data_IF_408459817739
#
_entry.id   IF_408459817739
#
_cell.length_a   1.000
_cell.length_b   1.000
_cell.length_c   1.000
_cell.angle_alpha   90.00
_cell.angle_beta   90.00
_cell.angle_gamma   90.00
#
_symmetry.space_group_name_H-M   'P 1'
#
loop_
_entity.id
_entity.type
_entity.pdbx_description
1 polymer ?
#
# COMPACT_ATOMS: atom_id res chain seq x y z
N UNK A 1 -26.88 80.18 -9.68
CA UNK A 1 -26.96 80.75 -8.45
C UNK A 1 -28.83 80.25 -8.41
N UNK A 2 -29.31 79.12 -7.53
CA UNK A 2 -28.40 77.68 -7.08
C UNK A 2 -28.64 76.78 -7.60
N UNK A 3 -28.41 75.17 -7.78
CA UNK A 3 -28.12 74.45 -6.64
C UNK A 3 -27.31 72.93 -6.67
N UNK A 4 -26.46 72.59 -6.21
CA UNK A 4 -25.62 71.35 -6.22
C UNK A 4 -26.51 69.78 -6.39
N UNK A 5 -25.64 69.21 -6.54
CA UNK A 5 -25.63 67.88 -6.43
C UNK A 5 -24.62 66.98 -6.37
N UNK A 6 -23.69 66.47 -5.95
CA UNK A 6 -22.73 65.99 -5.76
C UNK A 6 -22.87 64.31 -6.28
N UNK A 7 -22.46 63.92 -7.17
CA UNK A 7 -22.47 62.42 -6.88
C UNK A 7 -20.72 61.67 -6.72
N UNK A 8 -21.17 61.68 -5.36
CA UNK A 8 -19.68 60.72 -4.78
C UNK A 8 -19.83 59.29 -5.12
N UNK A 9 -18.02 59.20 -5.45
CA UNK A 9 -17.52 58.18 -5.34
C UNK A 9 -17.81 56.62 -4.84
N UNK A 10 -19.07 55.81 -4.85
CA UNK A 10 -18.84 54.81 -4.07
C UNK A 10 -18.16 53.73 -4.84
N UNK A 11 -16.88 53.43 -4.20
CA UNK A 11 -15.91 52.41 -4.55
C UNK A 11 -16.68 51.02 -4.06
N UNK A 12 -17.18 50.54 -4.80
CA UNK A 12 -18.02 49.19 -4.23
C UNK A 12 -16.56 48.57 -3.66
N UNK A 13 -16.21 48.16 -2.96
CA UNK A 13 -14.84 47.01 -2.67
C UNK A 13 -16.22 45.95 -2.16
N UNK A 14 -16.05 44.98 -3.18
CA UNK A 14 -16.57 43.59 -3.38
C UNK A 14 -15.44 42.95 -2.21
N UNK A 15 -15.55 42.17 -1.60
CA UNK A 15 -14.59 41.74 -0.30
C UNK A 15 -14.11 40.00 -1.40
N UNK A 16 -13.50 39.64 -1.46
CA UNK A 16 -12.88 38.41 -2.45
C UNK A 16 -13.01 37.60 -1.77
N UNK A 17 -14.09 36.48 -1.24
CA UNK A 17 -13.98 35.28 -0.82
C UNK A 17 -13.15 34.27 -1.31
N UNK A 18 -11.89 34.46 -0.60
CA UNK A 18 -10.70 33.26 -0.75
C UNK A 18 -11.43 32.49 0.03
N UNK A 19 -11.87 31.55 -0.76
CA UNK A 19 -12.60 29.48 -0.37
C UNK A 19 -11.18 29.24 -1.28
N UNK A 20 -10.36 28.87 -0.34
CA UNK A 20 -9.00 27.87 0.03
C UNK A 20 -9.71 26.78 0.07
N UNK A 21 -10.37 26.23 -0.43
CA UNK A 21 -11.16 24.72 -0.39
C UNK A 21 -9.57 24.23 0.34
N UNK A 22 -9.59 23.56 1.63
CA UNK A 22 -8.99 23.03 2.37
C UNK A 22 -9.13 21.49 1.83
N UNK A 23 -7.90 21.30 1.22
CA UNK A 23 -7.68 19.76 0.48
C UNK A 23 -7.58 18.57 1.67
N UNK A 24 -8.69 18.11 1.34
CA UNK A 24 -9.75 16.59 1.84
C UNK A 24 -8.92 16.19 2.85
N UNK A 25 -8.97 16.32 4.25
CA UNK A 25 -8.88 15.34 5.52
C UNK A 25 -10.08 14.83 5.06
N UNK A 26 -9.87 13.59 5.24
CA UNK A 26 -11.63 12.81 4.92
C UNK A 26 -12.25 13.13 6.75
N UNK A 27 -13.69 13.57 6.69
CA UNK A 27 -14.67 13.39 7.57
C UNK A 27 -14.53 12.49 8.47
N UNK A 28 -14.25 12.21 9.29
CA UNK A 28 -14.17 10.81 9.81
C UNK A 28 -15.48 9.90 9.95
N UNK A 29 -16.03 8.83 9.94
CA UNK A 29 -16.95 8.13 9.66
C UNK A 29 -17.57 8.00 8.73
N UNK A 30 -17.50 8.80 7.67
CA UNK A 30 -18.05 8.23 6.26
C UNK A 30 -17.18 7.18 5.24
N UNK A 31 -18.06 6.72 4.52
CA UNK A 31 -17.09 5.65 3.82
C UNK A 31 -16.27 6.05 2.64
N UNK A 32 -14.68 5.64 2.36
CA UNK A 32 -13.95 6.18 1.76
C UNK A 32 -13.91 5.02 0.53
N UNK A 33 -14.40 5.63 -0.72
CA UNK A 33 -14.49 4.83 -1.91
C UNK A 33 -13.27 4.90 -2.82
N UNK A 34 -12.55 3.82 -3.33
CA UNK A 34 -11.31 4.06 -3.96
C UNK A 34 -11.23 3.05 -5.18
N UNK A 35 -11.07 3.16 -6.08
CA UNK A 35 -11.26 2.30 -7.49
C UNK A 35 -10.61 3.26 -9.06
N UNK A 36 -10.54 4.22 -8.85
CA UNK A 36 -9.95 4.78 -10.27
C UNK A 36 -8.27 5.57 -10.43
N UNK A 37 -7.60 5.11 -11.24
CA UNK A 37 -6.36 5.97 -10.90
C UNK A 37 -6.29 7.57 -10.05
N UNK A 38 -6.93 8.23 -10.83
CA UNK A 38 -7.13 9.81 -10.64
C UNK A 38 -8.10 10.07 -9.43
N UNK A 39 -8.33 9.22 -8.54
CA UNK A 39 -9.32 9.60 -8.15
C UNK A 39 -8.84 9.22 -5.94
N UNK A 40 -8.58 9.72 -5.25
CA UNK A 40 -8.04 9.65 -3.64
C UNK A 40 -8.45 8.48 -3.39
N UNK A 41 -7.24 8.00 -2.81
CA UNK A 41 -6.96 6.76 -1.77
C UNK A 41 -6.94 5.57 -3.23
N UNK A 42 -6.37 5.94 -4.23
CA UNK A 42 -6.12 5.04 -5.26
C UNK A 42 -5.13 4.09 -4.66
N UNK A 43 -3.67 4.94 -3.67
CA UNK A 43 -3.11 3.49 -3.29
C UNK A 43 -3.29 2.84 -2.57
N UNK A 44 -4.95 2.46 -2.42
CA UNK A 44 -5.16 1.37 -1.73
C UNK A 44 -4.94 0.33 -2.54
N UNK A 45 -5.75 0.49 -4.02
CA UNK A 45 -5.91 -0.29 -5.06
C UNK A 45 -4.21 -1.44 -4.97
N UNK A 46 -4.71 -2.54 -5.63
CA UNK A 46 -3.28 -3.40 -5.61
C UNK A 46 -3.05 -3.28 -7.26
N UNK A 47 -3.45 -2.29 -8.43
CA UNK A 47 -3.10 -1.94 -8.92
C UNK A 47 -2.24 -0.52 -9.29
N UNK A 48 -2.39 -0.01 -8.22
CA UNK A 48 -1.58 1.43 -7.71
C UNK A 48 0.28 1.11 -7.76
N UNK A 49 0.55 1.91 -8.39
CA UNK A 49 2.68 1.61 -8.76
C UNK A 49 3.18 1.77 -7.46
N UNK A 50 3.16 0.91 -6.53
CA UNK A 50 3.51 0.83 -5.32
C UNK A 50 4.21 -0.65 -4.66
N UNK A 51 5.75 -0.37 -5.63
CA UNK A 51 6.14 -1.66 -5.34
C UNK A 51 6.02 -2.43 -3.95
N UNK A 52 6.29 -3.67 -4.16
CA UNK A 52 6.35 -4.92 -3.05
C UNK A 52 7.10 -6.18 -2.79
N UNK A 53 7.89 -5.66 -1.67
CA UNK A 53 9.22 -6.47 -2.03
C UNK A 53 9.03 -7.36 -1.13
N UNK A 54 9.29 -9.38 -1.54
CA UNK A 54 8.55 -10.12 -1.18
C UNK A 54 9.91 -11.05 -1.74
N UNK A 55 10.38 -11.92 -0.34
CA UNK A 55 11.39 -13.00 -0.81
C UNK A 55 12.46 -12.55 -1.38
N UNK A 56 13.48 -11.48 -1.06
CA UNK A 56 14.19 -10.28 -2.03
C UNK A 56 14.29 -9.86 -3.59
N UNK A 57 12.86 -10.43 -3.75
CA UNK A 57 12.03 -10.03 -5.02
C UNK A 57 11.30 -9.06 -4.82
N UNK A 58 11.41 -7.95 -5.61
CA UNK A 58 10.86 -6.47 -6.11
C UNK A 58 9.17 -6.57 -6.92
N UNK A 59 8.34 -6.53 -7.14
CA UNK A 59 7.25 -6.66 -7.47
C UNK A 59 6.58 -5.47 -7.46
N UNK A 60 6.48 -5.34 -9.30
CA UNK A 60 5.97 -3.75 -9.79
C UNK A 60 4.81 -2.62 -8.52
N UNK A 61 3.53 -3.98 -8.50
CA UNK A 61 2.48 -3.89 -7.48
C UNK A 61 2.29 -4.91 -7.16
N UNK A 62 1.26 -4.67 -6.12
CA UNK A 62 0.72 -6.11 -5.18
C UNK A 62 -0.05 -6.83 -6.43
N UNK A 63 -0.65 -6.15 -6.99
CA UNK A 63 -1.40 -7.13 -8.62
C UNK A 63 -0.09 -8.37 -8.77
N UNK A 64 0.82 -7.28 -8.80
CA UNK A 64 1.51 -8.49 -9.51
C UNK A 64 2.23 -9.33 -8.80
N UNK A 65 2.83 -9.39 -7.35
CA UNK A 65 2.55 -10.44 -6.29
C UNK A 65 1.51 -10.85 -6.12
N UNK A 66 0.44 -11.11 -5.90
CA UNK A 66 -1.15 -11.83 -6.29
C UNK A 66 -0.98 -12.63 -6.80
N UNK A 67 -0.88 -12.06 -8.24
CA UNK A 67 -0.85 -13.04 -9.58
C UNK A 67 0.13 -14.24 -9.69
N UNK A 68 1.19 -14.01 -9.16
CA UNK A 68 2.56 -14.95 -8.56
C UNK A 68 2.30 -15.71 -7.60
N UNK A 69 1.62 -15.27 -6.81
CA UNK A 69 1.54 -16.59 -5.35
C UNK A 69 0.51 -17.38 -5.98
N UNK A 70 -0.17 -17.43 -7.06
CA UNK A 70 -0.86 -18.21 -8.01
C UNK A 70 -0.01 -19.69 -8.20
N UNK A 71 1.15 -19.57 -8.54
CA UNK A 71 2.22 -19.81 -8.91
C UNK A 71 3.49 -20.59 -8.20
N UNK A 72 3.63 -19.92 -7.28
CA UNK A 72 4.54 -19.84 -6.41
C UNK A 72 5.29 -21.20 -5.76
N UNK A 73 4.34 -21.85 -5.16
CA UNK A 73 4.87 -23.26 -4.50
C UNK A 73 4.68 -24.30 -5.79
N UNK A 74 4.30 -24.19 -7.01
CA UNK A 74 4.00 -25.56 -7.55
C UNK A 74 4.75 -25.15 -9.12
N UNK A 75 4.91 -24.00 -9.85
CA UNK A 75 5.38 -23.53 -10.73
C UNK A 75 6.38 -22.13 -10.71
N UNK A 76 7.03 -21.84 -9.57
CA UNK A 76 8.53 -20.94 -9.57
C UNK A 76 8.63 -20.25 -10.87
N UNK A 77 8.70 -20.62 -12.09
CA UNK A 77 8.91 -20.59 -13.24
C UNK A 77 7.91 -19.33 -14.15
N UNK A 78 6.57 -19.90 -14.17
CA UNK A 78 5.50 -18.96 -13.86
C UNK A 78 5.21 -17.28 -13.11
N UNK A 79 5.61 -18.04 -11.97
CA UNK A 79 5.54 -16.80 -11.24
C UNK A 79 6.41 -15.56 -11.51
N UNK A 80 7.59 -16.14 -12.21
CA UNK A 80 9.10 -15.14 -12.50
C UNK A 80 8.77 -14.45 -13.32
N UNK A 81 8.19 -15.48 -14.09
CA UNK A 81 7.25 -14.43 -15.66
C UNK A 81 6.17 -13.70 -14.95
N UNK A 82 5.18 -14.04 -14.52
CA UNK A 82 3.85 -13.23 -14.11
C UNK A 82 4.70 -11.77 -12.92
N UNK A 83 5.87 -12.00 -12.16
CA UNK A 83 6.17 -10.60 -11.81
C UNK A 83 6.76 -9.68 -12.81
N UNK A 84 7.66 -10.34 -14.07
CA UNK A 84 7.84 -9.31 -14.92
C UNK A 84 7.46 -8.97 -16.35
N UNK A 85 5.51 -9.12 -15.97
CA UNK A 85 4.90 -8.96 -16.92
C UNK A 85 5.01 -6.87 -16.80
N UNK A 86 4.76 -5.90 -17.75
CA UNK A 86 4.81 -4.80 -17.62
C UNK A 86 3.89 -3.87 -16.99
N UNK A 87 2.82 -4.57 -16.71
CA UNK A 87 1.48 -3.71 -16.31
C UNK A 87 0.59 -4.98 -14.81
N UNK A 88 0.28 -4.23 -14.17
CA UNK A 88 -0.82 -5.23 -13.38
C UNK A 88 -1.87 -5.72 -14.07
N UNK A 89 -2.22 -5.03 -15.17
CA UNK A 89 -3.42 -5.90 -16.03
C UNK A 89 -2.98 -7.07 -16.84
N UNK A 90 -1.80 -7.09 -17.20
CA UNK A 90 -0.52 -7.99 -17.82
C UNK A 90 -0.37 -9.23 -16.64
N UNK A 91 -0.06 -8.82 -15.56
CA UNK A 91 -0.33 -9.41 -14.52
C UNK A 91 -1.50 -10.63 -14.47
N UNK A 92 -2.01 -9.93 -14.06
CA UNK A 92 -3.79 -10.55 -13.84
C UNK A 92 -4.28 -11.42 -15.50
N UNK A 93 -4.12 -10.93 -16.77
CA UNK A 93 -4.17 -11.83 -17.86
C UNK A 93 -3.53 -12.93 -17.95
N UNK A 94 -1.93 -13.01 -17.33
CA UNK A 94 -1.32 -13.73 -17.87
C UNK A 94 -1.74 -15.14 -16.82
N UNK A 95 -1.66 -14.77 -15.32
CA UNK A 95 -2.37 -15.78 -14.34
C UNK A 95 -3.83 -16.27 -14.60
N UNK A 96 -4.66 -15.43 -15.26
CA UNK A 96 -5.82 -15.63 -15.44
C UNK A 96 -5.63 -17.07 -17.09
N UNK A 97 -4.69 -16.99 -17.96
CA UNK A 97 -4.62 -17.58 -19.03
C UNK A 97 -3.97 -19.17 -18.81
N UNK A 98 -3.27 -18.91 -17.52
CA UNK A 98 -2.53 -20.19 -16.73
C UNK A 98 -3.17 -20.70 -15.82
N UNK A 99 -4.78 -20.41 -15.64
CA UNK A 99 -5.31 -20.50 -13.94
C UNK A 99 -5.44 -22.00 -14.15
N UNK A 100 -5.34 -23.23 -15.30
CA UNK A 100 -5.36 -24.85 -14.71
C UNK A 100 -4.12 -24.95 -14.36
N UNK A 101 -3.29 -24.23 -14.09
CA UNK A 101 -1.73 -24.73 -13.54
C UNK A 101 -1.74 -23.68 -12.19
N UNK A 102 -2.29 -22.65 -11.71
CA UNK A 102 -2.60 -22.85 -10.24
C UNK A 102 -2.52 -23.84 -9.28
N UNK A 103 -1.91 -23.12 -8.03
CA UNK A 103 -2.23 -23.91 -7.04
C UNK A 103 -3.59 -24.44 -6.69
N UNK A 104 -3.63 -25.69 -6.32
CA UNK A 104 -5.21 -26.49 -5.92
C UNK A 104 -5.89 -25.67 -4.82
N UNK A 105 -5.02 -25.25 -3.65
CA UNK A 105 -5.85 -24.47 -2.60
C UNK A 105 -6.35 -23.34 -2.88
N UNK A 106 -6.49 -22.63 -3.97
CA UNK A 106 -5.91 -20.90 -4.15
C UNK A 106 -7.40 -20.12 -3.24
N UNK A 107 -8.28 -20.70 -3.34
CA UNK A 107 -9.41 -20.06 -3.12
C UNK A 107 -9.74 -19.89 -1.24
N UNK A 108 -8.90 -21.41 -0.61
CA UNK A 108 -8.91 -21.39 0.66
C UNK A 108 -7.95 -20.31 1.13
N UNK A 109 -6.64 -19.73 0.50
CA UNK A 109 -5.72 -19.14 0.87
C UNK A 109 -5.53 -17.78 0.24
N UNK A 110 -6.62 -17.66 -0.86
CA UNK A 110 -6.23 -16.21 -1.23
C UNK A 110 -6.55 -15.08 -0.26
N UNK A 111 -7.42 -15.03 0.49
CA UNK A 111 -7.61 -14.02 1.58
C UNK A 111 -6.66 -13.62 2.39
N UNK A 112 -5.64 -15.10 2.73
CA UNK A 112 -4.68 -14.68 3.93
C UNK A 112 -3.51 -14.22 3.49
N UNK A 113 -3.43 -14.79 1.68
CA UNK A 113 -2.38 -14.12 0.50
C UNK A 113 -2.62 -12.39 0.86
N UNK A 114 -3.58 -12.10 0.40
CA UNK A 114 -3.94 -10.83 0.13
C UNK A 114 -3.76 -9.93 1.66
N UNK A 115 -3.88 -10.44 2.98
CA UNK A 115 -3.16 -10.14 3.67
C UNK A 115 -2.42 -9.47 4.25
N UNK A 116 -1.06 -10.87 3.94
CA UNK A 116 0.33 -10.82 4.14
C UNK A 116 1.35 -9.08 2.75
N UNK A 117 0.38 -9.71 1.46
CA UNK A 117 0.87 -8.49 0.60
C UNK A 117 0.45 -6.81 0.98
N UNK A 118 -0.92 -6.91 1.38
CA UNK A 118 -0.73 -5.39 2.02
C UNK A 118 -0.44 -5.08 3.15
N UNK A 119 -0.09 -6.20 3.86
CA UNK A 119 0.65 -5.87 5.38
C UNK A 119 2.32 -5.36 4.43
N UNK A 120 2.52 -6.06 3.34
CA UNK A 120 4.21 -5.87 3.10
C UNK A 120 4.34 -4.68 2.33
N UNK A 121 3.12 -4.01 1.22
CA UNK A 121 3.10 -2.85 0.42
C UNK A 121 2.80 -1.58 1.24
N UNK A 122 1.96 -1.55 2.54
CA UNK A 122 1.70 -0.71 3.26
C UNK A 122 2.72 -0.48 4.64
N UNK A 123 3.52 -1.76 5.22
CA UNK A 123 4.76 -1.49 6.06
C UNK A 123 5.54 -0.95 5.25
N UNK A 124 6.09 -1.35 4.23
CA UNK A 124 7.24 -0.76 3.25
C UNK A 124 7.25 0.46 3.40
N UNK A 125 6.60 0.99 3.18
CA UNK A 125 6.21 2.75 2.97
C UNK A 125 5.51 3.48 3.86
N UNK A 126 6.15 4.30 4.78
CA UNK A 126 5.68 4.90 5.57
C UNK A 126 4.77 6.02 5.36
N UNK A 127 4.50 6.51 4.17
CA UNK A 127 3.64 7.43 3.55
C UNK A 127 2.29 6.53 3.30
N UNK A 128 1.97 5.38 3.00
CA UNK A 128 1.08 4.33 2.82
C UNK A 128 0.69 4.18 4.53
N UNK A 129 1.65 3.65 5.04
CA UNK A 129 0.84 3.35 6.34
C UNK A 129 0.67 4.47 6.77
N UNK A 130 0.72 5.66 7.31
CA UNK A 130 0.52 7.03 7.73
C UNK A 130 -1.05 7.04 6.63
N UNK A 131 -1.26 6.34 5.43
CA UNK A 131 -2.52 6.98 4.92
C UNK A 131 -2.95 6.28 5.06
N UNK A 132 -3.41 5.03 5.39
CA UNK A 132 -3.86 3.86 6.02
C UNK A 132 -4.31 4.18 7.40
N UNK A 133 -3.52 5.03 8.28
CA UNK A 133 -4.14 5.17 9.66
C UNK A 133 -4.86 6.17 9.84
N UNK A 134 -4.92 7.23 8.78
CA UNK A 134 -5.43 8.56 8.75
C UNK A 134 -6.97 8.65 8.66
N UNK A 135 -7.32 6.79 8.01
CA UNK A 135 -8.65 6.63 7.60
C UNK A 135 -9.30 6.50 8.62
N UNK A 136 -8.96 6.79 10.19
CA UNK A 136 -9.75 6.86 11.12
C UNK A 136 -10.24 5.46 11.18
N UNK A 137 -11.90 5.74 11.50
CA UNK A 137 -12.49 4.77 11.88
C UNK A 137 -13.98 4.46 10.62
N UNK A 138 -13.20 4.99 9.30
CA UNK A 138 -13.88 5.05 7.78
C UNK A 138 -14.17 3.79 7.27
N UNK A 139 -15.23 3.60 7.27
CA UNK A 139 -15.19 1.83 6.35
C UNK A 139 -14.22 2.42 4.93
N UNK A 140 -13.41 1.22 4.59
CA UNK A 140 -12.97 1.38 3.48
C UNK A 140 -13.50 0.32 2.19
N UNK A 141 -13.82 0.91 1.32
CA UNK A 141 -14.70 0.30 0.11
C UNK A 141 -13.89 0.29 -1.24
N UNK A 142 -13.50 -0.63 -1.86
CA UNK A 142 -12.90 -0.80 -2.86
C UNK A 142 -14.30 -0.99 -4.14
N UNK A 143 -14.42 0.48 -4.66
CA UNK A 143 -15.78 0.64 -5.60
C UNK A 143 -16.05 0.27 -7.07
N UNK A 144 -15.34 -1.37 -7.09
CA UNK A 144 -15.23 -1.90 -8.47
C UNK A 144 -16.55 -1.77 -8.67
N UNK A 145 -17.35 -2.14 -9.82
CA UNK A 145 -18.11 -2.18 -10.34
C UNK A 145 -18.29 -3.45 -11.15
N UNK A 146 -17.03 -3.87 -11.17
CA UNK A 146 -16.87 -5.60 -12.19
C UNK A 146 -16.21 -6.48 -11.27
N UNK A 147 -15.88 -6.51 -10.02
CA UNK A 147 -15.38 -7.34 -8.82
C UNK A 147 -16.22 -7.26 -8.48
N UNK A 148 -17.39 -8.18 -7.67
CA UNK A 148 -18.36 -8.61 -6.43
C UNK A 148 -16.96 -9.32 -5.26
N UNK A 149 -16.32 -9.95 -5.56
CA UNK A 149 -15.92 -10.35 -4.42
C UNK A 149 -14.80 -9.86 -3.92
N UNK A 150 -13.64 -8.77 -4.39
CA UNK A 150 -12.89 -7.99 -3.89
C UNK A 150 -13.62 -6.98 -3.20
N UNK A 151 -14.18 -6.29 -4.69
CA UNK A 151 -14.72 -4.89 -4.21
C UNK A 151 -16.34 -5.15 -3.93
N UNK A 152 -17.17 -3.96 -4.45
CA UNK A 152 -18.67 -3.66 -4.28
C UNK A 152 -19.47 -4.01 -5.40
N UNK A 153 -18.94 -4.51 -6.29
CA UNK A 153 -19.81 -4.89 -7.31
C UNK A 153 -20.38 -4.23 -8.02
N UNK A 154 -21.47 -4.40 -9.07
CA UNK A 154 -22.24 -3.47 -9.84
C UNK A 154 -24.00 -2.55 -9.13
N UNK A 155 -24.25 -3.72 -8.22
CA UNK A 155 -25.06 -3.27 -7.00
C UNK A 155 -24.68 -2.75 -6.02
N UNK A 156 -23.70 -2.41 -5.89
CA UNK A 156 -22.62 -2.43 -4.27
C UNK A 156 -23.12 -3.45 -3.11
N UNK A 157 -23.83 -4.41 -4.04
CA UNK A 157 -23.58 -5.65 -2.46
C UNK A 157 -22.44 -6.02 -2.39
N UNK A 158 -21.63 -6.26 -2.99
CA UNK A 158 -20.30 -7.15 -3.25
C UNK A 158 -19.23 -7.67 -1.75
N UNK A 159 -18.75 -8.45 -1.79
CA UNK A 159 -18.29 -9.12 -0.62
C UNK A 159 -17.29 -7.30 0.07
N UNK A 160 -16.80 -6.93 -0.90
CA UNK A 160 -15.70 -5.73 -0.36
C UNK A 160 -14.21 -6.37 0.25
N UNK A 161 -13.69 -7.30 -0.10
CA UNK A 161 -12.75 -8.42 0.89
C UNK A 161 -11.30 -7.30 1.17
N UNK A 162 -11.22 -6.56 -0.23
CA UNK A 162 -9.94 -5.37 -0.01
C UNK A 162 -10.12 -4.75 0.62
N UNK A 163 -11.28 -4.06 0.73
CA UNK A 163 -11.64 -3.25 1.84
C UNK A 163 -11.34 -3.62 3.47
N UNK A 164 -12.48 -4.72 3.38
CA UNK A 164 -11.93 -5.56 5.01
C UNK A 164 -10.52 -5.96 5.12
N UNK A 165 -9.68 -6.38 4.11
CA UNK A 165 -8.34 -6.34 4.40
C UNK A 165 -7.62 -5.43 4.80
N UNK A 166 -7.64 -3.99 3.76
CA UNK A 166 -7.03 -3.19 4.79
C UNK A 166 -7.57 -2.12 5.86
N UNK A 167 -8.64 -2.67 6.53
CA UNK A 167 -9.20 -2.54 7.78
C UNK A 167 -8.92 -3.21 8.62
N UNK A 168 -8.76 -4.68 8.65
CA UNK A 168 -8.12 -5.30 9.05
C UNK A 168 -6.61 -5.27 9.51
N UNK A 169 -5.70 -4.91 8.07
CA UNK A 169 -4.27 -4.67 8.89
C UNK A 169 -4.41 -3.07 9.53
N UNK A 170 -5.03 -2.18 9.39
CA UNK A 170 -5.36 -0.91 9.79
C UNK A 170 -5.06 -1.35 11.67
N UNK A 171 -6.24 -2.01 11.70
CA UNK A 171 -6.68 -2.27 13.62
C UNK A 171 -5.22 -3.13 13.81
N UNK A 172 -4.49 -3.65 12.99
CA UNK A 172 -3.44 -4.55 13.47
C UNK A 172 -2.25 -3.80 14.24
N UNK A 173 -2.37 -2.66 12.67
CA UNK A 173 -1.25 -1.33 12.81
C UNK A 173 -1.38 -0.49 14.63
N UNK A 174 -2.21 -0.23 14.33
CA UNK A 174 -3.11 0.68 15.67
C UNK A 174 -2.69 0.00 17.11
N UNK A 175 -2.70 -1.64 16.61
CA UNK A 175 -2.39 -2.22 17.85
C UNK A 175 -0.98 -2.06 18.63
N UNK A 176 -0.24 -2.15 17.55
CA UNK A 176 1.49 -2.82 17.33
C UNK A 176 1.82 -1.16 18.07
N UNK A 177 1.39 0.10 17.32
CA UNK A 177 1.55 1.19 17.81
C UNK A 177 1.12 1.46 19.43
N UNK A 178 0.16 1.07 19.76
CA UNK A 178 -0.01 1.15 21.45
C UNK A 178 0.66 0.31 22.48
N UNK A 179 1.20 -0.45 21.40
CA UNK A 179 1.84 -1.50 22.25
C UNK A 179 3.40 -1.03 22.28
N UNK A 180 3.99 -0.63 21.12
CA UNK A 180 5.47 0.54 21.38
C UNK A 180 5.67 1.01 22.47
N UNK A 181 6.56 0.77 23.61
CA UNK A 181 6.61 2.06 24.81
C UNK A 181 7.01 3.08 24.51
N UNK A 182 6.54 3.98 24.41
CA UNK A 182 6.95 6.12 24.06
C UNK A 182 8.34 5.94 24.21
N UNK A 183 9.67 5.85 23.36
CA UNK A 183 10.53 6.70 23.72
C UNK A 183 11.45 5.80 22.85
N UNK A 184 12.07 5.25 22.40
CA UNK A 184 13.76 5.14 21.97
C UNK A 184 14.11 4.68 20.34
N UNK A 185 13.80 5.48 19.36
CA UNK A 185 14.76 4.77 18.07
C UNK A 185 16.36 5.14 18.41
N UNK A 186 16.79 3.52 18.49
CA UNK A 186 18.01 3.40 18.43
C UNK A 186 17.57 2.68 16.97
N UNK A 187 18.33 3.49 16.24
CA UNK A 187 19.00 3.27 15.31
C UNK A 187 20.60 4.13 15.71
N UNK A 188 21.61 3.28 16.65
CA UNK A 188 22.78 3.90 16.44
C UNK A 188 23.38 2.29 15.93
N UNK A 189 24.57 2.90 14.65
CA UNK A 189 25.75 2.12 14.51
C UNK A 189 25.71 0.49 14.91
N UNK A 190 25.62 -0.17 13.61
CA UNK A 190 26.08 -1.58 13.52
C UNK A 190 27.63 -0.82 13.19
N UNK A 191 28.36 -0.48 13.77
CA UNK A 191 30.03 -0.30 13.11
C UNK A 191 30.82 -1.74 12.85
N UNK A 192 31.58 -1.51 11.42
CA UNK A 192 31.97 -2.65 11.19
C UNK A 192 33.14 -3.48 11.93
N UNK A 193 32.82 -4.90 12.49
CA UNK A 193 33.79 -5.88 12.86
C UNK A 193 34.03 -6.70 12.17
N UNK A 194 34.91 -7.06 11.32
CA UNK A 194 34.85 -8.09 10.70
C UNK A 194 36.13 -9.24 11.62
N UNK A 195 36.02 -10.89 12.10
CA UNK A 195 36.73 -11.61 12.88
C UNK A 195 38.20 -11.83 12.02
N UNK A 196 38.94 -11.25 12.86
CA UNK A 196 40.40 -11.18 12.25
C UNK A 196 40.75 -12.77 12.13
N UNK A 197 42.00 -13.09 11.61
CA UNK A 197 42.83 -14.15 11.18
C UNK A 197 43.64 -14.66 12.08
N UNK A 198 43.61 -15.91 12.96
CA UNK A 198 44.64 -16.58 13.69
C UNK A 198 46.06 -16.54 13.04
N UNK A 199 47.03 -16.09 13.45
CA UNK A 199 48.25 -16.51 12.94
C UNK A 199 48.66 -17.82 13.69
N UNK A 200 49.40 -19.09 12.69
CA UNK A 200 49.87 -20.01 13.57
C UNK A 200 51.39 -19.76 13.22
N UNK A 201 52.56 -19.18 14.60
CA UNK A 201 54.13 -19.07 14.05
C UNK A 201 54.35 -20.79 14.93
N UNK A 202 54.95 -21.19 13.79
CA UNK A 202 55.76 -22.49 13.78
C UNK A 202 56.94 -21.84 14.68
N UNK A 203 57.22 -22.49 15.31
CA UNK A 203 58.83 -22.07 16.22
C UNK A 203 59.66 -23.20 15.71
N UNK A 204 60.99 -23.06 15.19
CA UNK A 204 62.23 -24.03 14.93
C UNK A 204 63.20 -24.04 16.23
N UNK A 205 63.31 -25.48 16.44
CA UNK A 205 64.90 -25.71 16.90
C UNK A 205 64.97 -26.54 17.80
N UNK A 206 65.78 -27.70 18.44
CA UNK A 206 66.38 -28.14 17.83
C UNK A 206 67.63 -29.17 19.16
N UNK A 207 67.85 -30.05 18.45
CA UNK A 207 69.17 -30.86 18.99
C UNK A 207 68.44 -31.88 20.79
N UNK A 208 68.64 -33.26 20.46
CA UNK A 208 69.61 -34.44 20.63
C UNK A 208 70.20 -34.96 19.86
#
# INVERSE_FOLDING_TARGET
MPEQQDNDNMDVDEPSENHEESRDAPVTGLPILFYNRDEPYYEFANFAPHSVRFERKEYPTAEHLFQAHKFLSTRPDLAERIRKVPTPRAALEEATRLRKLQRSDWFDVNISIMDQILEAKFTQDARLEKLLLDTGDSEIIENSPVDPFWGCGADGQGKNELGKALMRLRERLRRQGRDSPSGQRRWSQMDHEAPGSQNTTYVKHAKL
#
